data_IF_059889838157
#
_entry.id   IF_059889838157
#
_cell.length_a   1.000
_cell.length_b   1.000
_cell.length_c   1.000
_cell.angle_alpha   90.00
_cell.angle_beta   90.00
_cell.angle_gamma   90.00
#
_symmetry.space_group_name_H-M   'P 1'
#
loop_
_entity.id
_entity.type
_entity.pdbx_description
1 polymer ?
#
# COMPACT_ATOMS: atom_id res chain seq x y z
N UNK A 1 35.75 -43.06 22.63
CA UNK A 1 35.82 -41.74 22.68
C UNK A 1 35.43 -41.13 21.80
N UNK A 2 34.27 -40.33 21.52
CA UNK A 2 33.11 -39.88 20.50
C UNK A 2 34.03 -38.37 20.22
N UNK A 3 34.25 -37.96 19.12
CA UNK A 3 34.74 -36.40 18.64
C UNK A 3 33.11 -35.33 19.19
N UNK A 4 34.03 -34.39 19.41
CA UNK A 4 33.48 -33.57 20.01
C UNK A 4 32.97 -32.33 18.54
N UNK A 5 31.83 -32.20 18.83
CA UNK A 5 31.04 -30.89 17.89
C UNK A 5 31.21 -29.66 18.23
N UNK A 6 31.86 -29.39 16.98
CA UNK A 6 32.20 -27.79 17.25
C UNK A 6 31.05 -26.98 16.65
N UNK A 7 30.34 -26.38 17.66
CA UNK A 7 29.21 -25.25 17.01
C UNK A 7 30.12 -24.23 16.34
N UNK A 8 29.28 -23.62 15.04
CA UNK A 8 29.50 -22.54 14.95
C UNK A 8 29.46 -21.27 15.57
N UNK A 9 30.33 -20.17 15.15
CA UNK A 9 30.08 -19.32 15.98
C UNK A 9 28.68 -18.07 15.31
N UNK A 10 28.16 -17.64 16.95
CA UNK A 10 27.33 -16.88 16.62
C UNK A 10 27.39 -15.77 15.36
N UNK A 11 26.37 -15.69 14.17
CA UNK A 11 26.31 -14.79 13.18
C UNK A 11 25.63 -13.68 14.47
N UNK A 12 27.08 -12.56 14.08
CA UNK A 12 26.51 -10.98 14.56
C UNK A 12 25.58 -10.50 13.59
N UNK A 13 24.87 -10.01 14.41
CA UNK A 13 23.83 -9.03 13.83
C UNK A 13 24.55 -8.00 12.99
N UNK A 14 24.40 -7.90 11.63
CA UNK A 14 25.14 -6.58 10.63
C UNK A 14 24.72 -5.55 11.63
N UNK A 15 25.69 -4.89 12.22
CA UNK A 15 25.56 -3.42 12.60
C UNK A 15 24.90 -2.44 11.66
N UNK A 16 24.16 -1.17 11.86
CA UNK A 16 23.41 -0.24 11.39
C UNK A 16 24.53 0.27 10.83
N UNK A 17 24.38 0.41 9.83
CA UNK A 17 25.40 1.77 8.82
C UNK A 17 25.21 2.88 9.61
N UNK A 18 26.97 3.26 10.48
CA UNK A 18 26.56 4.74 11.23
C UNK A 18 26.47 6.22 10.09
N UNK A 19 25.83 6.83 10.00
CA UNK A 19 25.37 8.31 9.43
C UNK A 19 23.99 8.30 8.98
N UNK A 20 22.98 7.14 8.34
CA UNK A 20 21.46 7.62 8.54
C UNK A 20 20.97 8.34 9.93
N UNK A 21 20.92 9.50 9.74
CA UNK A 21 19.94 10.62 10.70
C UNK A 21 18.39 10.08 10.54
N UNK A 22 18.60 8.93 11.64
CA UNK A 22 17.03 8.60 11.94
C UNK A 22 15.59 9.88 12.00
N UNK A 23 14.71 9.69 11.74
CA UNK A 23 14.17 10.75 11.89
C UNK A 23 13.15 10.58 13.08
N UNK A 24 13.12 12.06 13.92
CA UNK A 24 12.80 12.24 15.22
C UNK A 24 11.09 11.98 15.44
N UNK A 25 10.97 10.19 16.06
CA UNK A 25 10.14 9.84 16.37
C UNK A 25 9.30 10.48 17.52
N UNK A 26 9.58 11.32 18.41
CA UNK A 26 9.04 11.71 19.60
C UNK A 26 7.41 12.63 19.31
N UNK A 27 7.03 12.78 20.15
CA UNK A 27 5.63 13.70 20.49
C UNK A 27 5.76 14.76 19.02
N UNK A 28 4.63 15.04 18.53
CA UNK A 28 4.48 16.28 17.40
C UNK A 28 4.10 17.38 18.14
N UNK A 29 3.50 17.59 19.50
CA UNK A 29 3.34 18.51 20.29
C UNK A 29 1.51 19.04 19.68
N UNK A 30 1.33 18.75 18.91
CA UNK A 30 -0.27 19.09 18.51
C UNK A 30 -1.33 18.05 18.98
N UNK A 31 -2.60 18.88 18.71
CA UNK A 31 -4.35 18.24 19.49
C UNK A 31 -4.90 17.83 18.47
N UNK A 32 -4.81 17.69 17.25
CA UNK A 32 -5.56 17.36 16.62
C UNK A 32 -4.97 15.76 16.31
N UNK A 33 -6.05 14.62 16.13
CA UNK A 33 -5.90 13.22 16.14
C UNK A 33 -6.24 13.16 14.36
N UNK A 34 -5.01 12.46 14.49
CA UNK A 34 -5.19 11.69 13.20
C UNK A 34 -4.52 10.15 12.86
N UNK A 35 -5.51 9.89 11.49
CA UNK A 35 -5.43 8.16 11.56
C UNK A 35 -4.63 8.47 9.51
N UNK A 36 -3.78 7.28 9.77
CA UNK A 36 -3.10 6.59 8.60
C UNK A 36 -4.43 5.57 7.93
N UNK A 37 -4.35 5.69 6.83
CA UNK A 37 -4.93 4.40 6.09
C UNK A 37 -3.63 4.59 4.83
N UNK A 38 -2.77 3.36 4.81
CA UNK A 38 -1.85 2.72 4.11
C UNK A 38 -2.35 1.71 2.79
N UNK A 39 -2.44 1.90 1.66
CA UNK A 39 -1.99 0.40 0.98
C UNK A 39 -0.43 -0.09 1.07
N UNK A 40 -0.53 -1.41 0.98
CA UNK A 40 0.63 -2.44 1.14
C UNK A 40 1.83 -2.84 0.09
N UNK A 41 0.92 -3.73 -0.88
CA UNK A 41 1.58 -3.78 -1.65
C UNK A 41 2.36 -2.42 -3.12
N UNK A 42 3.29 -2.13 -3.10
CA UNK A 42 3.77 -0.70 -3.94
C UNK A 42 4.09 0.21 -2.94
N UNK A 43 3.41 0.13 -1.81
CA UNK A 43 3.61 1.10 -0.74
C UNK A 43 4.25 0.81 0.29
N UNK A 44 4.06 0.23 0.90
CA UNK A 44 4.75 0.20 2.32
C UNK A 44 6.03 -1.59 2.07
N UNK A 45 5.61 -2.29 1.28
CA UNK A 45 6.91 -2.84 -0.10
C UNK A 45 6.68 -2.70 -1.02
N UNK A 46 7.61 -2.63 -1.93
CA UNK A 46 8.14 -2.66 -3.19
C UNK A 46 7.10 -3.38 -4.28
N UNK A 47 7.18 -4.36 -3.97
CA UNK A 47 6.79 -5.49 -4.89
C UNK A 47 5.22 -6.01 -4.02
N UNK A 48 5.06 -6.71 -4.93
CA UNK A 48 3.75 -7.23 -4.54
C UNK A 48 3.17 -8.90 -4.23
N UNK A 49 2.53 -8.90 -2.99
CA UNK A 49 2.78 -10.24 -2.72
C UNK A 49 1.93 -11.29 -2.87
N UNK A 50 0.93 -10.80 -4.00
CA UNK A 50 0.15 -11.72 -4.20
C UNK A 50 1.00 -11.83 -5.98
N UNK A 51 1.63 -11.03 -6.67
CA UNK A 51 2.36 -11.63 -7.64
C UNK A 51 3.91 -12.39 -7.36
N UNK A 52 4.19 -12.29 -6.23
CA UNK A 52 5.42 -13.05 -5.71
C UNK A 52 4.88 -14.52 -5.76
N UNK A 53 3.62 -14.55 -5.14
CA UNK A 53 3.28 -16.07 -4.54
C UNK A 53 2.77 -16.48 -6.15
N UNK A 54 1.96 -16.07 -6.83
CA UNK A 54 1.15 -16.63 -8.49
C UNK A 54 2.98 -16.56 -9.48
N UNK A 55 3.62 -16.11 -9.23
CA UNK A 55 4.93 -16.11 -10.33
C UNK A 55 5.80 -17.17 -9.83
N UNK A 56 5.44 -18.09 -8.74
CA UNK A 56 6.57 -19.25 -7.83
C UNK A 56 6.07 -20.23 -7.87
N UNK A 57 4.20 -20.07 -7.49
CA UNK A 57 3.88 -21.27 -6.90
C UNK A 57 2.43 -21.43 -7.54
N UNK A 58 1.83 -20.50 -8.37
CA UNK A 58 0.70 -20.77 -9.17
C UNK A 58 0.81 -20.19 -10.57
N UNK A 59 0.18 -19.38 -10.76
CA UNK A 59 0.01 -19.83 -12.58
C UNK A 59 1.02 -19.17 -13.47
N UNK A 60 2.21 -18.95 -12.74
CA UNK A 60 2.98 -18.02 -13.51
C UNK A 60 3.11 -16.65 -14.00
N UNK A 61 4.33 -15.92 -14.05
CA UNK A 61 4.26 -14.58 -14.92
C UNK A 61 3.42 -14.54 -16.05
N UNK A 62 3.81 -15.09 -17.19
CA UNK A 62 3.08 -14.99 -18.47
C UNK A 62 1.49 -14.98 -18.38
N UNK A 63 1.01 -15.88 -17.49
CA UNK A 63 -0.45 -16.20 -17.75
C UNK A 63 -1.10 -14.63 -16.63
N UNK A 64 -0.68 -14.60 -15.58
CA UNK A 64 -0.62 -13.42 -15.01
C UNK A 64 -0.73 -11.98 -15.59
N UNK A 65 0.04 -11.62 -16.71
CA UNK A 65 0.26 -10.83 -17.52
C UNK A 65 -0.66 -10.83 -18.54
N UNK A 66 -1.26 -12.01 -18.43
CA UNK A 66 -3.04 -12.32 -19.60
C UNK A 66 -3.95 -11.45 -18.93
N UNK A 67 -3.97 -12.37 -17.49
CA UNK A 67 -4.94 -11.90 -16.22
C UNK A 67 -5.18 -9.95 -16.54
N UNK A 68 -3.82 -9.86 -16.02
CA UNK A 68 -3.58 -8.44 -16.03
C UNK A 68 -4.00 -7.48 -16.91
N UNK A 69 -4.11 -7.84 -18.53
CA UNK A 69 -4.42 -7.39 -19.98
C UNK A 69 -6.06 -7.42 -19.41
N UNK A 70 -6.71 -8.37 -19.37
CA UNK A 70 -8.09 -8.51 -18.84
C UNK A 70 -8.67 -7.55 -18.29
N UNK A 71 -8.13 -7.19 -16.88
CA UNK A 71 -8.31 -6.78 -15.87
C UNK A 71 -8.45 -5.26 -15.94
N UNK A 72 -7.23 -5.07 -17.18
CA UNK A 72 -7.22 -3.44 -17.64
C UNK A 72 -7.97 -3.05 -19.24
N UNK A 73 -8.26 -4.04 -19.76
CA UNK A 73 -9.54 -3.77 -20.65
C UNK A 73 -10.75 -3.88 -20.42
N UNK A 74 -11.09 -4.55 -19.17
CA UNK A 74 -12.18 -4.32 -18.61
C UNK A 74 -12.94 -5.44 -18.89
N UNK A 75 -12.07 -6.49 -19.74
CA UNK A 75 -12.76 -7.89 -19.87
C UNK A 75 -13.50 -8.13 -18.68
N UNK A 76 -12.46 -8.27 -17.93
CA UNK A 76 -12.79 -9.05 -16.58
C UNK A 76 -12.90 -8.22 -15.00
N UNK A 77 -13.49 -8.84 -14.18
CA UNK A 77 -13.44 -7.69 -13.03
C UNK A 77 -12.30 -8.09 -12.18
N UNK A 78 -11.98 -7.43 -11.18
CA UNK A 78 -10.75 -7.35 -10.10
C UNK A 78 -11.18 -8.73 -9.24
N UNK A 79 -12.00 -8.68 -9.08
CA UNK A 79 -12.56 -10.43 -8.56
C UNK A 79 -12.68 -11.49 -9.12
N UNK A 80 -12.73 -11.84 -10.22
CA UNK A 80 -12.79 -12.77 -11.21
C UNK A 80 -11.48 -12.90 -11.52
N UNK A 81 -10.40 -12.06 -11.63
CA UNK A 81 -9.08 -12.08 -11.82
C UNK A 81 -8.41 -13.15 -10.47
N UNK A 82 -8.67 -12.06 -9.93
CA UNK A 82 -8.06 -11.93 -8.70
C UNK A 82 -8.85 -14.00 -7.64
N UNK A 83 -9.75 -14.39 -8.21
CA UNK A 83 -10.03 -15.83 -7.59
C UNK A 83 -9.62 -16.47 -8.67
N UNK A 84 -9.33 -16.54 -10.34
CA UNK A 84 -8.36 -17.14 -10.80
C UNK A 84 -6.69 -17.25 -10.11
N UNK A 85 -6.59 -16.42 -10.38
CA UNK A 85 -4.85 -16.34 -9.57
C UNK A 85 -4.54 -17.09 -8.35
N UNK A 86 -5.48 -16.53 -7.29
CA UNK A 86 -5.64 -17.46 -5.70
C UNK A 86 -6.05 -19.04 -6.02
N UNK A 87 -6.81 -19.08 -7.13
CA UNK A 87 -7.01 -20.73 -7.39
C UNK A 87 -6.08 -21.57 -8.05
N UNK A 88 -5.01 -20.86 -8.45
CA UNK A 88 -3.30 -21.36 -9.12
C UNK A 88 -2.85 -21.58 -8.26
N UNK A 89 -2.27 -21.20 -7.10
CA UNK A 89 -1.88 -21.40 -6.19
C UNK A 89 -1.68 -23.15 -5.56
N UNK A 90 -0.83 -23.64 -5.56
CA UNK A 90 -0.49 -25.10 -5.04
C UNK A 90 0.31 -24.95 -4.23
N UNK A 91 0.64 -24.85 -2.98
CA UNK A 91 1.75 -24.41 -1.82
C UNK A 91 1.26 -24.03 -0.49
N UNK A 92 1.49 -25.04 0.30
CA UNK A 92 1.41 -24.55 2.05
C UNK A 92 1.47 -23.29 2.13
N UNK A 93 0.68 -22.10 3.35
CA UNK A 93 0.92 -21.13 3.18
C UNK A 93 2.35 -20.66 3.61
N UNK A 94 3.30 -21.56 4.76
CA UNK A 94 4.22 -21.40 5.47
C UNK A 94 5.68 -22.20 4.19
N UNK A 95 5.64 -22.43 3.57
CA UNK A 95 6.00 -22.77 2.29
C UNK A 95 6.20 -21.84 1.06
N UNK A 96 5.12 -21.21 0.66
CA UNK A 96 4.72 -20.07 0.21
C UNK A 96 4.96 -18.65 0.59
N UNK A 97 5.14 -18.26 1.98
CA UNK A 97 6.00 -17.52 2.56
C UNK A 97 7.59 -17.55 2.67
N UNK A 98 8.02 -18.02 2.69
CA UNK A 98 9.82 -18.13 2.42
C UNK A 98 10.42 -17.55 1.60
N UNK A 99 9.53 -17.96 0.33
CA UNK A 99 9.77 -17.01 -0.83
C UNK A 99 9.96 -15.22 -0.84
N UNK A 100 8.61 -14.83 -0.07
CA UNK A 100 8.95 -13.38 0.29
C UNK A 100 9.77 -12.75 1.41
N UNK A 101 10.52 -13.28 2.16
CA UNK A 101 11.44 -12.77 2.88
C UNK A 101 12.56 -12.81 2.43
N UNK A 102 12.77 -12.92 1.07
CA UNK A 102 14.14 -12.30 0.36
C UNK A 102 13.42 -11.66 -1.19
N UNK A 103 12.27 -11.72 -1.60
CA UNK A 103 11.65 -11.22 -2.64
C UNK A 103 10.85 -9.72 -2.41
N UNK A 104 10.79 -9.86 -1.12
CA UNK A 104 9.76 -8.60 -0.93
C UNK A 104 10.91 -7.68 0.19
N UNK A 105 11.15 -6.52 -0.36
CA UNK A 105 12.31 -5.23 -0.05
C UNK A 105 10.63 -4.11 0.90
N UNK A 106 11.06 -4.26 2.00
CA UNK A 106 10.55 -3.13 2.76
C UNK A 106 10.62 -1.65 2.58
N UNK A 107 10.18 -0.69 2.31
CA UNK A 107 10.61 0.95 2.73
C UNK A 107 11.52 0.96 3.37
N UNK A 108 12.20 1.69 3.40
CA UNK A 108 13.75 2.00 4.49
C UNK A 108 13.31 2.94 5.25
N UNK A 109 12.62 3.49 5.53
CA UNK A 109 11.86 4.48 6.51
C UNK A 109 10.44 3.98 7.30
N UNK A 110 9.84 2.64 6.98
CA UNK A 110 8.30 2.76 7.04
C UNK A 110 8.69 2.08 8.85
N UNK A 111 9.67 1.56 8.88
CA UNK A 111 9.73 1.27 10.53
C UNK A 111 9.74 2.39 11.89
N UNK A 112 10.70 3.35 11.19
CA UNK A 112 10.71 4.84 11.72
C UNK A 112 9.48 5.35 11.92
N UNK A 113 9.08 5.65 10.79
CA UNK A 113 7.34 6.11 10.94
C UNK A 113 6.17 5.62 11.46
N UNK A 114 6.68 3.97 11.60
CA UNK A 114 5.42 3.30 12.28
C UNK A 114 5.72 3.91 13.86
N UNK A 115 6.94 4.00 14.39
CA UNK A 115 6.92 3.69 16.02
C UNK A 115 6.91 5.09 15.84
N UNK A 116 6.77 6.24 14.90
CA UNK A 116 6.49 7.79 15.31
C UNK A 116 4.74 7.61 15.26
N UNK A 117 3.95 6.77 14.11
CA UNK A 117 2.94 6.69 14.65
C UNK A 117 2.63 6.27 15.85
N UNK A 118 3.10 5.22 16.80
CA UNK A 118 3.05 4.69 17.91
C UNK A 118 3.43 5.81 19.06
N UNK A 119 4.00 6.24 18.58
CA UNK A 119 4.29 7.45 19.91
C UNK A 119 3.70 8.50 20.04
N UNK A 120 2.87 8.80 18.81
CA UNK A 120 2.10 10.03 18.96
C UNK A 120 0.31 9.50 19.05
N UNK A 121 0.77 8.35 19.21
CA UNK A 121 -1.22 7.59 19.11
C UNK A 121 -1.66 8.00 18.00
N UNK A 122 -1.25 7.93 16.59
CA UNK A 122 -1.67 7.93 15.24
C UNK A 122 -1.94 6.61 15.27
N UNK A 123 -3.17 6.17 14.72
CA UNK A 123 -3.47 4.95 14.41
C UNK A 123 -3.03 4.32 13.03
N UNK A 124 -2.59 3.35 12.94
CA UNK A 124 -1.84 3.05 11.36
C UNK A 124 -2.64 1.61 11.37
N UNK A 125 -3.54 2.08 9.50
CA UNK A 125 -3.99 0.57 8.77
C UNK A 125 -3.31 0.33 8.00
N UNK A 126 -3.41 -1.18 7.37
CA UNK A 126 -3.17 -1.08 6.30
C UNK A 126 -5.01 -1.40 5.71
N UNK A 127 -4.54 -0.89 4.40
CA UNK A 127 -6.05 -1.00 3.61
C UNK A 127 -5.69 -1.70 2.20
N UNK A 128 -5.95 -2.53 2.13
CA UNK A 128 -5.15 -3.48 0.83
C UNK A 128 -6.54 -4.64 0.37
N UNK A 129 -6.16 -4.68 -0.86
CA UNK A 129 -6.86 -5.97 -1.68
C UNK A 129 -6.42 -7.50 -1.98
N UNK A 130 -5.33 -7.32 -0.90
CA UNK A 130 -4.85 -8.44 -0.71
C UNK A 130 -5.08 -9.49 0.49
N UNK A 131 -4.46 -10.73 0.63
CA UNK A 131 -5.28 -11.50 1.87
C UNK A 131 -4.54 -11.05 3.42
N UNK A 132 -5.20 -10.54 4.35
CA UNK A 132 -4.94 -10.43 5.67
C UNK A 132 -4.28 -11.52 6.19
N UNK A 133 -4.14 -12.50 5.73
CA UNK A 133 -3.22 -13.48 6.56
C UNK A 133 -1.79 -13.86 6.35
N UNK A 134 -1.39 -13.40 4.86
CA UNK A 134 -0.15 -13.03 4.07
C UNK A 134 0.18 -11.98 4.51
N UNK A 135 -0.84 -10.62 4.67
CA UNK A 135 0.21 -9.15 5.26
C UNK A 135 0.51 -9.33 6.48
N UNK A 136 -0.35 -10.08 7.07
CA UNK A 136 0.18 -10.17 8.71
C UNK A 136 0.88 -10.46 8.46
N UNK A 137 1.36 -12.07 8.53
CA UNK A 137 2.74 -12.70 8.64
C UNK A 137 3.88 -11.72 7.95
N UNK A 138 3.94 -11.35 6.74
CA UNK A 138 4.41 -10.60 5.71
C UNK A 138 5.11 -9.39 7.19
N UNK A 139 4.10 -8.46 8.07
CA UNK A 139 4.62 -7.82 8.80
C UNK A 139 5.54 -8.25 10.17
N UNK A 140 4.91 -9.33 10.62
CA UNK A 140 5.28 -9.67 11.78
C UNK A 140 6.82 -10.41 11.54
N UNK A 141 7.19 -10.66 10.34
CA UNK A 141 8.40 -10.85 10.15
C UNK A 141 9.86 -9.82 9.88
N UNK A 142 9.12 -8.43 9.14
CA UNK A 142 9.34 -7.21 9.03
C UNK A 142 9.68 -6.52 9.53
N UNK A 143 8.99 -6.58 10.68
CA UNK A 143 8.87 -5.36 11.79
C UNK A 143 8.50 -5.78 12.73
N UNK A 144 8.15 -7.36 13.08
CA UNK A 144 8.28 -8.07 14.67
C UNK A 144 7.04 -7.51 14.84
N UNK A 145 6.28 -9.12 15.40
CA UNK A 145 5.32 -9.26 15.74
C UNK A 145 4.81 -7.84 16.97
N UNK A 146 5.41 -7.30 17.73
CA UNK A 146 5.23 -6.32 19.00
C UNK A 146 5.00 -5.29 18.30
N UNK A 147 5.75 -4.91 17.15
CA UNK A 147 5.31 -3.73 16.33
C UNK A 147 4.17 -3.77 15.34
N UNK A 148 3.83 -5.02 14.81
CA UNK A 148 3.07 -5.09 13.77
C UNK A 148 1.92 -5.43 14.30
N UNK A 149 1.39 -5.60 16.09
CA UNK A 149 -0.27 -5.76 16.32
C UNK A 149 -0.28 -4.29 16.53
N UNK A 150 0.33 -3.03 16.16
CA UNK A 150 0.10 -1.40 16.36
C UNK A 150 -0.82 -1.63 14.85
N UNK A 151 -0.75 -2.32 13.88
CA UNK A 151 -1.25 -1.98 12.67
C UNK A 151 -2.43 -2.94 13.01
N UNK A 152 -3.61 -2.09 12.43
CA UNK A 152 -4.88 -2.96 12.23
C UNK A 152 -4.89 -3.33 10.46
N UNK A 153 -6.12 -4.57 10.23
CA UNK A 153 -5.41 -4.68 8.43
C UNK A 153 -6.52 -5.09 8.16
N UNK A 154 -7.52 -3.98 7.56
CA UNK A 154 -8.53 -4.02 6.42
C UNK A 154 -8.28 -4.89 4.95
N UNK A 155 -8.42 -6.01 5.21
CA UNK A 155 -8.15 -6.48 3.77
C UNK A 155 -9.06 -7.44 3.73
N UNK A 156 -9.19 -8.29 2.42
CA UNK A 156 -10.04 -9.79 2.25
C UNK A 156 -9.04 -10.97 2.96
N UNK A 157 -9.98 -11.75 3.85
CA UNK A 157 -9.31 -12.96 4.31
C UNK A 157 -9.21 -13.78 3.41
N UNK A 158 -9.07 -15.48 4.11
CA UNK A 158 -8.58 -16.11 2.93
C UNK A 158 -8.75 -17.74 3.44
N UNK A 159 -9.52 -18.89 2.54
CA UNK A 159 -9.25 -19.86 3.57
C UNK A 159 -7.87 -20.72 2.64
N UNK A 160 -7.22 -21.40 3.12
CA UNK A 160 -6.00 -22.06 2.82
C UNK A 160 -6.11 -23.39 3.48
N UNK A 161 -5.95 -24.26 2.64
CA UNK A 161 -5.98 -26.11 2.76
C UNK A 161 -4.87 -25.88 3.70
N UNK A 162 -4.55 -26.91 4.54
CA UNK A 162 -3.41 -27.05 5.29
C UNK A 162 -2.16 -28.12 4.22
N UNK A 163 -2.68 -28.17 3.04
CA UNK A 163 -1.13 -29.18 2.85
C UNK A 163 -0.86 -28.31 1.08
N UNK A 164 -1.64 -26.81 1.20
CA UNK A 164 -1.52 -26.14 0.33
C UNK A 164 -2.32 -26.44 -1.04
N UNK A 165 -2.88 -27.19 -1.12
CA UNK A 165 -3.64 -27.25 -2.85
C UNK A 165 -5.16 -26.84 -2.99
N UNK A 166 -5.63 -25.93 -1.94
CA UNK A 166 -6.46 -24.94 -2.34
C UNK A 166 -6.31 -23.42 -1.76
N UNK A 167 -5.89 -22.15 -1.81
CA UNK A 167 -6.43 -21.01 -2.12
C UNK A 167 -7.48 -20.41 -2.26
N UNK A 168 -8.40 -19.98 -1.19
CA UNK A 168 -9.72 -19.04 -1.54
C UNK A 168 -9.75 -17.60 -1.16
N UNK A 169 -10.18 -16.82 -1.86
CA UNK A 169 -10.34 -15.34 -1.19
C UNK A 169 -12.11 -15.33 -0.57
N UNK A 170 -11.86 -14.95 0.49
CA UNK A 170 -12.60 -14.32 1.46
C UNK A 170 -12.87 -13.16 1.15
N UNK A 171 -14.00 -12.91 0.08
CA UNK A 171 -13.70 -10.93 -0.15
C UNK A 171 -14.83 -10.29 1.22
N UNK A 172 -14.12 -9.56 1.28
CA UNK A 172 -14.41 -8.21 2.15
C UNK A 172 -15.88 -7.57 2.14
N UNK A 173 -15.93 -7.45 0.59
CA UNK A 173 -17.22 -6.47 -0.02
C UNK A 173 -17.91 -7.51 -1.11
N UNK A 174 -19.21 -8.07 -0.99
CA UNK A 174 -20.15 -8.79 -2.40
C UNK A 174 -19.62 -7.60 -3.21
N UNK A 175 -18.90 -7.14 -4.05
CA UNK A 175 -18.32 -6.44 -5.44
C UNK A 175 -17.47 -6.83 -6.48
N UNK A 176 -17.43 -6.51 -7.25
CA UNK A 176 -16.33 -6.66 -8.36
C UNK A 176 -14.78 -6.26 -8.04
N UNK A 177 -14.99 -5.28 -7.06
CA UNK A 177 -13.66 -5.41 -6.38
C UNK A 177 -13.07 -6.36 -5.07
N UNK A 178 -13.95 -6.67 -4.86
CA UNK A 178 -13.64 -7.71 -3.44
C UNK A 178 -13.73 -6.83 -2.04
N UNK A 179 -12.90 -5.67 -2.28
CA UNK A 179 -12.68 -4.69 -1.17
C UNK A 179 -12.55 -3.41 -1.59
N UNK A 180 -13.80 -2.95 -1.47
CA UNK A 180 -14.11 -0.86 -2.02
C UNK A 180 -13.45 -0.86 -0.52
N UNK A 181 -12.64 -0.17 -1.16
CA UNK A 181 -10.94 1.26 0.06
C UNK A 181 -12.29 1.98 0.64
N UNK A 182 -12.49 2.76 -0.62
CA UNK A 182 -13.35 3.79 0.35
C UNK A 182 -14.73 3.79 1.32
N UNK A 183 -15.20 2.51 0.72
CA UNK A 183 -16.36 2.28 1.75
C UNK A 183 -16.24 2.34 3.39
N UNK A 184 -14.59 1.12 3.28
CA UNK A 184 -14.02 0.55 4.72
C UNK A 184 -13.50 2.30 4.96
N UNK A 185 -12.94 3.06 4.49
CA UNK A 185 -12.66 4.39 4.97
C UNK A 185 -13.79 5.37 5.47
N UNK A 186 -15.28 5.13 4.91
CA UNK A 186 -16.45 5.80 5.09
C UNK A 186 -16.66 5.65 6.39
N UNK A 187 -17.05 4.18 6.57
CA UNK A 187 -17.27 3.08 7.74
C UNK A 187 -16.75 3.74 8.88
N UNK A 188 -15.23 3.48 8.45
CA UNK A 188 -14.16 4.22 10.22
C UNK A 188 -14.92 5.49 10.30
N UNK A 189 -14.53 6.26 9.01
CA UNK A 189 -15.14 8.01 9.69
C UNK A 189 -16.25 8.06 10.04
N UNK A 190 -17.13 7.24 9.92
CA UNK A 190 -19.00 7.47 10.87
C UNK A 190 -18.73 6.97 12.20
N UNK A 191 -17.58 6.10 12.29
CA UNK A 191 -17.68 5.29 13.64
C UNK A 191 -16.65 6.38 14.29
N UNK A 192 -15.65 6.61 14.25
CA UNK A 192 -14.71 8.13 14.28
C UNK A 192 -15.61 9.13 14.70
N UNK A 193 -16.76 9.57 14.03
CA UNK A 193 -17.54 10.75 14.40
C UNK A 193 -19.10 10.47 15.47
N UNK A 194 -19.18 9.00 15.56
CA UNK A 194 -20.10 8.76 16.61
C UNK A 194 -19.71 8.84 17.89
N UNK A 195 -17.87 8.25 17.90
CA UNK A 195 -17.11 8.21 19.50
C UNK A 195 -16.73 9.70 19.34
N UNK A 196 -17.05 10.28 19.06
CA UNK A 196 -16.15 12.24 19.06
C UNK A 196 -16.87 13.02 20.02
N UNK A 197 -16.50 12.58 21.01
CA UNK A 197 -17.44 13.44 22.14
C UNK A 197 -17.69 15.21 21.94
N UNK A 198 -16.50 15.41 21.61
CA UNK A 198 -16.53 16.96 21.14
C UNK A 198 -17.21 17.24 19.75
N UNK A 199 -17.35 16.77 18.57
CA UNK A 199 -17.28 17.14 17.93
C UNK A 199 -16.16 16.80 16.85
N UNK A 200 -14.82 16.44 17.26
CA UNK A 200 -13.95 16.83 16.54
C UNK A 200 -13.77 15.31 15.81
N UNK A 201 -13.68 15.60 14.32
CA UNK A 201 -13.09 14.53 13.80
C UNK A 201 -11.86 14.35 13.37
N UNK A 202 -11.31 12.39 13.41
CA UNK A 202 -9.87 12.87 13.00
C UNK A 202 -9.46 13.39 11.52
N UNK A 203 -7.83 13.47 11.35
CA UNK A 203 -7.58 13.55 10.01
C UNK A 203 -7.69 12.13 9.42
N UNK A 204 -7.61 12.46 7.98
CA UNK A 204 -7.81 11.20 7.56
C UNK A 204 -6.65 11.10 7.01
N UNK A 205 -5.45 10.95 6.85
CA UNK A 205 -4.15 10.61 5.76
C UNK A 205 -4.33 9.34 5.20
N UNK A 206 -3.96 9.03 3.71
CA UNK A 206 -3.97 8.18 2.84
C UNK A 206 -2.65 8.04 1.92
N UNK A 207 -2.13 7.11 2.08
CA UNK A 207 -0.71 6.55 1.77
C UNK A 207 -0.86 5.36 0.32
N UNK A 208 -0.38 5.77 -0.32
CA UNK A 208 -1.19 4.78 -1.65
C UNK A 208 -0.52 4.76 -3.29
N UNK A 209 0.35 4.21 -4.13
CA UNK A 209 0.91 3.66 -5.14
C UNK A 209 -0.36 3.63 -6.31
N UNK A 210 -1.14 2.84 -6.24
CA UNK A 210 -1.97 2.28 -7.54
C UNK A 210 -3.34 2.75 -7.85
N UNK A 211 -3.73 2.00 -8.85
CA UNK A 211 -5.28 1.95 -9.26
C UNK A 211 -6.18 2.02 -8.82
N UNK A 212 -6.13 0.97 -7.74
CA UNK A 212 -6.74 0.51 -6.69
C UNK A 212 -7.23 1.50 -5.44
N UNK A 213 -6.18 2.10 -5.20
CA UNK A 213 -6.61 3.59 -4.59
C UNK A 213 -7.25 4.37 -4.64
N UNK A 214 -7.43 4.80 -6.04
CA UNK A 214 -8.37 6.24 -5.84
C UNK A 214 -9.76 6.28 -5.49
N UNK A 215 -10.26 5.23 -5.73
CA UNK A 215 -11.80 5.37 -4.73
C UNK A 215 -11.08 5.89 -3.16
N UNK A 216 -10.49 5.89 -2.54
CA UNK A 216 -9.87 5.51 -1.10
C UNK A 216 -9.60 7.15 -1.28
N UNK A 217 -8.24 7.35 -2.10
CA UNK A 217 -7.58 8.98 -2.33
C UNK A 217 -8.83 9.65 -2.60
N UNK A 218 -10.09 9.61 -2.70
CA UNK A 218 -11.00 11.18 -3.04
C UNK A 218 -11.53 10.98 -1.40
N UNK A 219 -11.37 10.09 -0.86
CA UNK A 219 -11.98 10.02 0.75
C UNK A 219 -11.25 10.51 1.79
N UNK A 220 -9.86 11.42 1.64
CA UNK A 220 -8.50 11.35 2.71
C UNK A 220 -8.59 13.00 2.37
N UNK A 221 -8.27 13.46 3.54
CA UNK A 221 -8.43 14.62 3.68
C UNK A 221 -6.87 15.18 3.75
N UNK A 222 -5.57 14.18 3.33
CA UNK A 222 -4.67 14.29 3.07
C UNK A 222 -3.70 13.17 2.20
N UNK A 223 -3.89 13.19 0.71
CA UNK A 223 -3.59 11.96 0.09
C UNK A 223 -1.62 12.31 0.24
N UNK A 224 -1.34 10.94 -0.24
CA UNK A 224 0.37 11.16 -0.10
C UNK A 224 -0.01 10.01 -1.20
N UNK A 225 0.98 10.43 -2.69
CA UNK A 225 1.15 9.19 -3.68
C UNK A 225 2.76 8.97 -4.03
N UNK A 226 2.74 7.76 -4.03
CA UNK A 226 3.88 7.29 -4.43
C UNK A 226 4.54 8.14 -6.13
N UNK A 227 5.83 8.57 -5.98
CA UNK A 227 6.06 9.15 -7.04
C UNK A 227 6.29 8.02 -8.41
N UNK A 228 6.40 8.55 -9.69
CA UNK A 228 6.64 7.75 -10.76
C UNK A 228 5.85 6.81 -10.62
N UNK A 229 4.32 6.93 -9.46
CA UNK A 229 3.60 5.54 -10.21
C UNK A 229 2.34 5.87 -10.15
N UNK A 230 1.14 5.34 -11.02
CA UNK A 230 -0.24 4.99 -11.47
C UNK A 230 -1.13 6.34 -10.87
N UNK A 231 -1.00 6.31 -9.49
CA UNK A 231 -1.91 6.97 -8.28
C UNK A 231 -1.57 8.25 -8.72
N UNK A 232 -0.15 8.53 -8.75
CA UNK A 232 0.59 10.40 -9.16
C UNK A 232 -0.30 10.41 -10.43
N UNK A 233 0.04 9.81 -11.47
CA UNK A 233 -0.40 10.29 -12.72
C UNK A 233 -1.84 10.23 -12.69
N UNK A 234 -2.08 9.62 -12.19
CA UNK A 234 -4.09 10.38 -11.97
C UNK A 234 -4.06 10.93 -11.61
N UNK A 235 -3.72 11.39 -10.26
CA UNK A 235 -3.96 13.07 -9.11
C UNK A 235 -3.10 14.20 -10.35
N UNK A 236 -2.21 13.81 -11.12
CA UNK A 236 -2.03 14.77 -12.02
C UNK A 236 -3.12 14.93 -12.97
N UNK A 237 -3.25 14.20 -13.89
CA UNK A 237 -4.64 14.26 -14.87
C UNK A 237 -5.64 14.78 -14.56
N UNK A 238 -5.81 14.46 -13.59
CA UNK A 238 -7.18 14.54 -12.32
C UNK A 238 -7.51 15.97 -12.17
N UNK A 239 -6.24 16.86 -11.26
CA UNK A 239 -6.19 18.16 -11.14
C UNK A 239 -6.54 17.64 -9.51
N UNK A 240 -6.38 16.17 -8.96
CA UNK A 240 -6.54 15.58 -7.49
C UNK A 240 -5.37 16.58 -6.51
N UNK A 241 -5.43 17.28 -5.22
CA UNK A 241 -4.11 17.57 -4.05
C UNK A 241 -3.73 16.31 -3.65
N UNK A 242 -2.81 15.98 -4.00
CA UNK A 242 -1.72 14.80 -3.33
C UNK A 242 -0.41 15.09 -2.55
N UNK A 243 0.42 14.77 -1.85
CA UNK A 243 1.59 15.27 -1.44
C UNK A 243 2.39 14.12 -2.25
N UNK A 244 3.41 14.13 -2.76
CA UNK A 244 4.33 12.99 -3.83
C UNK A 244 5.37 12.50 -2.55
N UNK A 245 5.76 11.34 -2.43
CA UNK A 245 6.77 10.38 -1.71
C UNK A 245 7.28 9.72 -2.04
N UNK A 246 8.85 9.48 -1.73
CA UNK A 246 9.95 8.95 -1.94
C UNK A 246 9.93 7.50 -1.41
N UNK A 247 9.77 8.06 0.25
CA UNK A 247 9.82 6.84 1.29
C UNK A 247 8.80 7.30 2.43
N UNK A 248 8.56 6.99 3.05
CA UNK A 248 7.75 6.80 4.65
C UNK A 248 8.28 8.47 5.59
N UNK A 249 9.81 8.73 5.51
CA UNK A 249 10.27 9.56 6.06
C UNK A 249 10.02 11.48 5.73
N UNK A 250 9.42 11.21 4.26
CA UNK A 250 8.84 12.09 3.41
C UNK A 250 7.44 12.39 3.96
N UNK A 251 6.84 11.30 4.42
CA UNK A 251 5.02 11.18 4.88
C UNK A 251 5.25 11.64 6.08
N UNK A 252 6.59 11.52 6.89
CA UNK A 252 6.53 11.75 8.41
C UNK A 252 6.94 13.31 8.43
N UNK A 253 7.41 13.72 7.66
CA UNK A 253 7.77 15.19 7.57
C UNK A 253 6.77 16.36 7.35
N UNK A 254 5.83 15.39 5.94
CA UNK A 254 4.71 16.56 5.65
C UNK A 254 3.24 16.65 6.71
N UNK A 255 3.24 15.00 7.27
CA UNK A 255 2.55 15.15 8.51
C UNK A 255 2.66 15.67 9.84
N UNK A 256 3.71 16.00 9.96
CA UNK A 256 3.78 16.87 11.35
C UNK A 256 3.72 18.79 10.86
N UNK A 257 3.97 18.54 9.69
CA UNK A 257 3.91 20.09 9.03
C UNK A 257 2.57 20.20 8.64
N UNK A 258 1.40 19.24 8.38
CA UNK A 258 0.46 19.42 8.59
C UNK A 258 -0.25 19.28 9.61
N UNK A 259 0.00 18.93 10.71
CA UNK A 259 -0.49 18.84 12.25
C UNK A 259 -0.48 19.82 12.67
N UNK A 260 0.82 20.57 12.66
CA UNK A 260 1.25 21.81 13.48
C UNK A 260 0.20 23.25 12.80
N UNK A 261 0.41 23.34 11.21
CA UNK A 261 -0.46 23.85 10.80
C UNK A 261 -2.34 23.82 10.79
N UNK A 262 -2.32 22.64 11.09
CA UNK A 262 -3.95 22.33 11.82
C UNK A 262 -4.18 23.28 12.80
N UNK A 263 -3.37 22.68 14.01
CA UNK A 263 -3.01 23.29 15.37
C UNK A 263 -3.52 25.12 15.37
N UNK A 264 -2.21 25.42 14.96
CA UNK A 264 -2.55 26.98 14.26
C UNK A 264 -3.60 27.97 13.95
N UNK A 265 -3.89 26.68 13.15
CA UNK A 265 -6.00 27.34 12.51
C UNK A 265 -7.01 27.27 13.09
N UNK A 266 -6.90 25.58 13.84
CA UNK A 266 -8.06 25.03 14.27
C UNK A 266 -8.20 25.08 15.88
N UNK A 267 -6.88 25.18 16.38
CA UNK A 267 -6.56 24.70 17.82
C UNK A 267 -6.80 23.35 17.58
N UNK A 268 -6.87 22.29 17.53
CA UNK A 268 -7.66 20.76 17.50
C UNK A 268 -8.83 20.76 17.43
N UNK A 269 -9.42 21.88 17.12
CA UNK A 269 -10.84 21.73 17.51
C UNK A 269 -11.51 21.63 15.84
N UNK A 270 -12.97 21.11 15.81
CA UNK A 270 -13.89 20.81 14.34
C UNK A 270 -13.54 20.19 13.25
N UNK A 271 -13.75 20.63 12.21
CA UNK A 271 -12.99 19.82 11.28
C UNK A 271 -11.57 20.43 10.99
N UNK A 272 -10.61 19.73 10.20
CA UNK A 272 -9.18 19.68 10.18
C UNK A 272 -9.22 21.05 8.80
N UNK A 273 -8.28 21.45 8.79
CA UNK A 273 -8.11 22.91 8.21
C UNK A 273 -7.72 22.59 6.71
N UNK A 274 -7.45 21.53 6.45
CA UNK A 274 -7.61 20.49 4.83
C UNK A 274 -8.85 19.73 4.71
N UNK A 275 -9.42 19.73 5.40
CA UNK A 275 -10.82 19.07 5.56
C UNK A 275 -11.82 18.57 4.11
N UNK A 276 -11.72 17.44 4.05
CA UNK A 276 -12.15 17.47 1.78
C UNK A 276 -13.48 17.55 2.25
N UNK A 277 -14.63 18.32 1.89
CA UNK A 277 -15.79 18.32 1.45
C UNK A 277 -16.41 17.43 0.83
N UNK A 278 -15.50 17.13 -0.41
CA UNK A 278 -16.37 16.09 -1.39
C UNK A 278 -16.11 14.86 -1.18
N UNK A 279 -15.51 14.16 0.18
CA UNK A 279 -15.34 13.53 0.72
C UNK A 279 -17.00 12.82 1.23
N UNK A 280 -17.52 14.14 2.03
CA UNK A 280 -19.05 14.15 1.69
C UNK A 280 -20.43 14.49 1.30
N UNK A 281 -19.66 14.58 -0.42
CA UNK A 281 -20.39 15.02 -1.35
C UNK A 281 -20.76 14.00 -1.94
N UNK A 282 -19.54 12.43 -1.95
CA UNK A 282 -19.92 10.87 -2.57
C UNK A 282 -21.15 10.57 -1.39
N UNK A 283 -20.79 11.02 -0.20
CA UNK A 283 -21.70 10.09 1.18
C UNK A 283 -23.01 10.32 0.59
N UNK A 284 -23.67 11.41 -0.25
CA UNK A 284 -25.29 12.05 -0.19
C UNK A 284 -25.67 11.34 -1.62
N UNK A 285 -24.70 11.15 -2.58
CA UNK A 285 -25.13 10.44 -3.72
C UNK A 285 -25.17 8.25 -3.63
N UNK A 286 -24.23 8.25 -2.78
CA UNK A 286 -24.65 6.67 -2.33
C UNK A 286 -25.20 6.25 -1.57
N UNK A 287 -25.86 7.72 -0.23
CA UNK A 287 -26.77 7.25 0.71
C UNK A 287 -28.26 6.99 -0.03
N UNK A 288 -28.45 7.91 -1.04
CA UNK A 288 -29.91 8.17 -1.79
C UNK A 288 -30.74 7.04 -2.80
N UNK A 289 -29.41 5.91 -3.18
CA UNK A 289 -29.85 5.10 -4.13
C UNK A 289 -29.43 3.74 -3.70
N UNK A 290 -30.50 2.86 -3.44
CA UNK A 290 -29.98 1.75 -3.80
C UNK A 290 -30.39 1.31 -5.19
N UNK A 291 -29.73 1.24 -5.86
CA UNK A 291 -29.53 0.62 -7.23
C UNK A 291 -30.11 0.62 -8.03
N UNK A 292 -30.78 0.90 -9.22
CA UNK A 292 -29.38 1.21 -10.61
C UNK A 292 -29.20 2.37 -10.82
N UNK A 293 -28.13 2.91 -10.30
CA UNK A 293 -27.22 4.16 -11.48
C UNK A 293 -25.35 3.47 -11.84
N UNK A 294 -25.37 2.43 -11.82
CA UNK A 294 -24.14 1.78 -12.42
C UNK A 294 -23.94 1.62 -13.72
N UNK A 295 -25.16 2.09 -14.46
CA UNK A 295 -25.27 1.47 -15.92
C UNK A 295 -25.04 2.98 -16.78
N UNK A 296 -25.26 4.22 -15.83
CA UNK A 296 -25.30 5.20 -16.58
C UNK A 296 -23.92 6.60 -16.08
N UNK A 297 -22.95 5.71 -15.39
CA UNK A 297 -21.82 5.79 -14.86
C UNK A 297 -20.62 4.72 -14.87
N UNK A 298 -21.39 3.86 -16.03
CA UNK A 298 -20.50 2.88 -16.51
C UNK A 298 -19.61 3.92 -17.89
N UNK A 299 -18.64 3.76 -17.64
CA UNK A 299 -17.89 4.65 -18.94
C UNK A 299 -18.78 4.08 -20.31
N UNK A 300 -19.00 5.41 -20.67
CA UNK A 300 -19.28 5.07 -22.50
C UNK A 300 -18.45 4.56 -23.35
N UNK A 301 -18.70 3.57 -23.99
CA UNK A 301 -17.56 2.45 -25.17
C UNK A 301 -16.65 3.39 -25.89
N UNK A 302 -16.33 4.77 -25.53
CA UNK A 302 -14.77 5.44 -25.82
C UNK A 302 -14.08 5.26 -24.40
N UNK A 303 -14.74 5.21 -23.50
CA UNK A 303 -13.89 4.68 -21.96
C UNK A 303 -13.14 2.76 -22.05
N UNK A 304 -14.09 2.47 -22.97
CA UNK A 304 -13.27 1.08 -22.73
C UNK A 304 -11.81 1.23 -23.19
N UNK A 305 -11.03 1.94 -23.79
CA UNK A 305 -9.28 1.85 -23.89
C UNK A 305 -9.11 2.97 -23.39
N UNK A 306 -8.47 1.63 -21.96
CA UNK A 306 -7.64 2.52 -21.17
C UNK A 306 -6.55 1.95 -21.51
N UNK A 307 -6.01 2.59 -22.66
CA UNK A 307 -5.10 1.98 -23.36
C UNK A 307 -3.59 2.22 -22.23
N UNK A 308 -3.61 1.17 -21.79
CA UNK A 308 -2.35 0.77 -20.84
C UNK A 308 -0.82 0.96 -21.38
N UNK A 309 -0.21 1.97 -20.75
CA UNK A 309 1.19 1.93 -21.82
C UNK A 309 2.11 1.14 -20.96
N UNK A 310 2.75 0.39 -21.81
CA UNK A 310 3.70 -0.79 -21.11
C UNK A 310 4.78 -0.50 -20.69
N UNK A 311 4.75 0.30 -19.43
CA UNK A 311 6.09 0.04 -18.33
C UNK A 311 5.74 -0.63 -17.06
N UNK A 312 6.05 -1.76 -17.25
CA UNK A 312 6.39 -2.46 -15.88
C UNK A 312 7.71 -1.65 -15.08
N UNK A 313 7.49 -2.24 -13.78
CA UNK A 313 8.34 -1.89 -13.09
C UNK A 313 9.94 -2.37 -13.21
N UNK A 314 10.52 -1.45 -14.40
CA UNK A 314 12.09 -1.83 -14.12
C UNK A 314 12.20 -0.70 -13.24
N UNK A 315 13.06 -0.47 -12.11
CA UNK A 315 14.31 -0.15 -11.42
C UNK A 315 15.08 0.58 -12.22
N UNK A 316 14.91 1.78 -12.64
CA UNK A 316 16.01 3.00 -13.25
C UNK A 316 17.12 2.09 -13.22
N UNK A 317 18.15 1.64 -14.77
CA UNK A 317 19.06 1.19 -14.32
C UNK A 317 20.19 2.42 -14.15
N UNK A 318 20.73 2.44 -13.09
CA UNK A 318 21.72 4.04 -13.05
C UNK A 318 22.85 3.34 -13.86
N UNK A 319 23.22 4.19 -14.84
CA UNK A 319 24.28 3.93 -16.16
C UNK A 319 25.41 4.56 -15.08
N UNK A 320 25.96 4.10 -14.92
CA UNK A 320 27.52 4.54 -14.32
C UNK A 320 28.51 5.28 -15.95
N UNK A 321 28.30 6.34 -15.68
CA UNK A 321 29.44 7.04 -16.27
C UNK A 321 30.90 7.11 -15.79
N UNK A 322 31.41 6.42 -16.27
CA UNK A 322 32.86 6.25 -15.87
C UNK A 322 33.40 4.76 -16.73
N UNK A 323 33.64 5.00 -17.75
CA UNK A 323 34.53 4.37 -18.72
C UNK A 323 34.62 4.09 -19.77
N UNK A 324 34.97 5.41 -20.97
CA UNK A 324 34.95 5.67 -21.79
C UNK A 324 36.08 6.43 -22.47
N UNK A 325 37.26 6.53 -22.30
CA UNK A 325 38.67 6.70 -23.10
C UNK A 325 39.88 5.86 -23.12
N UNK A 326 39.89 6.17 -24.48
CA UNK A 326 41.38 5.56 -24.93
C UNK A 326 41.59 4.45 -25.82
N UNK A 327 40.92 4.41 -27.22
CA UNK A 327 41.86 3.59 -28.16
C UNK A 327 41.29 3.92 -29.57
N UNK A 328 42.17 4.74 -29.91
CA UNK A 328 42.23 5.19 -31.48
C UNK A 328 43.30 5.61 -31.66
N UNK A 329 44.20 5.37 -32.29
CA UNK A 329 45.40 5.84 -32.63
C UNK A 329 46.04 4.61 -33.75
N UNK A 330 45.71 4.06 -35.11
CA UNK A 330 46.39 3.38 -35.84
C UNK A 330 47.50 4.12 -36.34
N UNK A 331 48.61 3.86 -37.03
CA UNK A 331 48.40 3.01 -38.30
C UNK A 331 49.64 2.31 -38.96
N UNK A 332 49.30 0.90 -39.66
CA UNK A 332 50.05 0.86 -40.88
C UNK A 332 51.40 -0.03 -40.74
N UNK A 333 51.68 -1.69 -40.86
CA UNK A 333 52.17 -2.08 -42.16
C UNK A 333 51.56 -3.87 -41.44
#
# INVERSE_FOLDING_TARGET
MAPIAITPPPVEPKQARPGVYRANTANMGTKRKIICFSDFDGTIFMQDTGHTLFDNFGCGPEKRKILAQQLESGERSFREVSDELYASLDVPFEDGFEVMKTALDIDPDFQTFHEFCVNNNIPFNVISAGLKPVLRKVLDHFIGEEMSKHIDIVANDAKIAGDGSRWEAIWRHDTDLGHDKARSINEYRAAAQLESDNGTIPMIVFIGDGVSDLPAAREADVLFARRGLKLEEYCIEHGLSYIPFDTFADIQREVIKIAKLDDDKTHGKGLPSNFNPRANMWRRVSSRAAVPVFAALSPRKEEKAFLWPETFTQPATVLDKDHAMAAIAAPVA
#
